data_IF_321517225344
#
_entry.id   IF_321517225344
#
_cell.length_a   1.000
_cell.length_b   1.000
_cell.length_c   1.000
_cell.angle_alpha   90.00
_cell.angle_beta   90.00
_cell.angle_gamma   90.00
#
_symmetry.space_group_name_H-M   'P 1'
#
loop_
_entity.id
_entity.type
_entity.pdbx_description
1 polymer ?
#
# COMPACT_ATOMS: atom_id res chain seq x y z
N UNK A 1 -28.95 -21.77 2.26
CA UNK A 1 -28.63 -22.00 1.34
C UNK A 1 -28.35 -21.01 0.48
N UNK A 2 -28.67 -19.07 0.76
CA UNK A 2 -28.29 -18.02 0.03
C UNK A 2 -26.51 -18.28 1.06
N UNK A 3 -26.46 -18.13 2.02
CA UNK A 3 -25.26 -18.40 2.65
C UNK A 3 -23.93 -19.30 2.04
N UNK A 4 -24.22 -20.34 1.71
CA UNK A 4 -23.49 -21.41 1.21
C UNK A 4 -22.83 -21.11 0.48
N UNK A 5 -24.03 -20.20 -0.84
CA UNK A 5 -24.12 -19.97 -2.27
C UNK A 5 -22.77 -19.06 -2.12
N UNK A 6 -23.03 -17.75 -1.59
CA UNK A 6 -22.01 -16.98 -1.65
C UNK A 6 -20.86 -17.03 -0.84
N UNK A 7 -20.39 -18.04 -0.18
CA UNK A 7 -19.45 -18.31 0.11
C UNK A 7 -18.66 -19.35 -0.86
N UNK A 8 -19.74 -20.34 -1.61
CA UNK A 8 -18.90 -20.89 -2.76
C UNK A 8 -18.30 -19.97 -3.84
N UNK A 9 -19.44 -19.18 -4.13
CA UNK A 9 -18.58 -17.89 -4.71
C UNK A 9 -17.53 -17.01 -4.61
N UNK A 10 -17.31 -16.92 -3.27
CA UNK A 10 -16.27 -16.34 -2.88
C UNK A 10 -14.86 -17.38 -3.11
N UNK A 11 -15.03 -18.83 -2.31
CA UNK A 11 -14.09 -19.28 -2.87
C UNK A 11 -13.31 -19.58 -4.48
N UNK A 12 -14.41 -19.90 -4.78
CA UNK A 12 -14.18 -19.56 -6.40
C UNK A 12 -13.36 -18.50 -6.73
N UNK A 13 -13.84 -17.44 -6.51
CA UNK A 13 -13.32 -15.74 -7.32
C UNK A 13 -11.71 -15.78 -6.15
N UNK A 14 -11.70 -16.11 -5.05
CA UNK A 14 -10.38 -16.86 -4.27
C UNK A 14 -9.26 -17.75 -5.30
N UNK A 15 -9.54 -18.30 -5.21
CA UNK A 15 -9.13 -19.82 -6.38
C UNK A 15 -8.55 -18.86 -7.71
N UNK A 16 -9.68 -18.72 -8.10
CA UNK A 16 -9.50 -17.62 -9.77
C UNK A 16 -8.45 -16.60 -9.47
N UNK A 17 -8.11 -15.76 -8.04
CA UNK A 17 -7.39 -14.68 -8.39
C UNK A 17 -6.17 -15.15 -8.15
N UNK A 18 -5.95 -16.46 -7.19
CA UNK A 18 -4.62 -17.05 -7.25
C UNK A 18 -3.90 -17.58 -8.06
N UNK A 19 -4.77 -18.62 -9.54
CA UNK A 19 -4.21 -18.65 -10.74
C UNK A 19 -3.77 -17.53 -11.75
N UNK A 20 -4.62 -16.73 -11.11
CA UNK A 20 -3.95 -15.56 -12.23
C UNK A 20 -2.85 -14.89 -11.85
N UNK A 21 -2.95 -14.29 -9.76
CA UNK A 21 -1.34 -14.26 -9.47
C UNK A 21 -0.46 -15.38 -9.37
N UNK A 22 -0.30 -16.65 -9.97
CA UNK A 22 0.49 -17.50 -10.43
C UNK A 22 0.81 -17.39 -11.54
N UNK A 23 0.09 -17.48 -12.54
CA UNK A 23 0.33 -17.04 -13.74
C UNK A 23 0.79 -15.67 -14.12
N UNK A 24 0.51 -14.56 -13.44
CA UNK A 24 1.40 -13.15 -13.47
C UNK A 24 2.65 -13.32 -13.01
N UNK A 25 3.11 -14.39 -11.91
CA UNK A 25 4.08 -14.41 -11.63
C UNK A 25 5.21 -15.04 -12.02
N UNK A 26 4.77 -15.80 -13.37
CA UNK A 26 5.88 -16.59 -14.26
C UNK A 26 6.47 -15.47 -15.07
N UNK A 27 5.55 -14.38 -15.54
CA UNK A 27 6.04 -13.39 -16.27
C UNK A 27 6.64 -12.34 -16.07
N UNK A 28 6.75 -12.24 -14.40
CA UNK A 28 7.42 -10.89 -14.21
C UNK A 28 8.42 -10.85 -13.18
N UNK A 29 9.36 -10.30 -12.50
CA UNK A 29 10.35 -10.62 -11.90
C UNK A 29 9.57 -10.68 -10.25
N UNK A 30 10.40 -11.07 -9.64
CA UNK A 30 10.16 -11.36 -7.91
C UNK A 30 9.50 -10.40 -7.34
N UNK A 31 10.21 -9.19 -7.94
CA UNK A 31 10.71 -7.60 -7.57
C UNK A 31 9.17 -7.10 -8.00
N UNK A 32 8.90 -6.95 -9.19
CA UNK A 32 8.02 -6.69 -9.80
C UNK A 32 6.33 -6.73 -9.41
N UNK A 33 6.49 -7.91 -8.90
CA UNK A 33 5.66 -9.26 -8.10
C UNK A 33 5.07 -8.11 -6.93
N UNK A 34 6.14 -8.24 -5.57
CA UNK A 34 6.46 -7.56 -4.66
C UNK A 34 5.96 -6.16 -4.29
N UNK A 35 7.18 -5.57 -5.21
CA UNK A 35 6.51 -4.18 -5.00
C UNK A 35 5.75 -3.16 -5.83
N UNK A 36 5.35 -4.24 -6.89
CA UNK A 36 4.15 -3.38 -7.50
C UNK A 36 2.80 -4.22 -7.99
N UNK A 37 3.05 -5.17 -8.32
CA UNK A 37 1.30 -6.07 -8.23
C UNK A 37 0.56 -6.43 -6.96
N UNK A 38 1.29 -6.40 -5.98
CA UNK A 38 0.74 -6.89 -4.84
C UNK A 38 -0.18 -5.42 -4.34
N UNK A 39 0.90 -4.88 -4.16
CA UNK A 39 0.17 -3.69 -3.58
C UNK A 39 -0.74 -2.98 -4.26
N UNK A 40 -0.31 -3.05 -5.70
CA UNK A 40 -2.05 -2.22 -7.11
C UNK A 40 -3.34 -3.34 -6.62
N UNK A 41 -2.86 -4.59 -6.29
CA UNK A 41 -4.17 -5.79 -6.32
C UNK A 41 -4.93 -5.08 -4.90
N UNK A 42 -3.60 -4.99 -3.59
CA UNK A 42 -4.66 -5.16 -2.16
C UNK A 42 -5.12 -3.12 -2.15
N UNK A 43 -4.61 -2.63 -2.96
CA UNK A 43 -4.61 -1.03 -2.86
C UNK A 43 -6.17 -0.75 -3.85
N UNK A 44 -6.64 -1.58 -4.92
CA UNK A 44 -7.72 -1.33 -5.43
C UNK A 44 -8.83 -2.56 -4.56
N UNK A 45 -8.48 -3.42 -4.10
CA UNK A 45 -9.06 -4.23 -3.22
C UNK A 45 -9.83 -3.56 -2.22
N UNK A 46 -8.96 -3.16 -1.00
CA UNK A 46 -8.96 -1.95 -0.22
C UNK A 46 -9.71 -0.94 -0.17
N UNK A 47 -9.68 -0.38 -1.43
CA UNK A 47 -10.30 0.87 -1.79
C UNK A 47 -11.77 0.77 -2.49
N UNK A 48 -11.96 -0.61 -2.94
CA UNK A 48 -13.73 -1.03 -3.24
C UNK A 48 -14.21 -1.57 -2.08
N UNK A 49 -13.76 -2.27 -1.28
CA UNK A 49 -14.20 -2.51 -0.16
C UNK A 49 -15.08 -1.21 0.61
N UNK A 50 -14.38 -0.32 0.48
CA UNK A 50 -14.13 1.10 1.37
C UNK A 50 -15.18 2.18 0.90
N UNK A 51 -15.19 1.86 -0.43
CA UNK A 51 -15.52 2.92 -1.36
C UNK A 51 -15.94 3.86 -0.86
N UNK A 52 -17.29 3.89 0.26
CA UNK A 52 -18.02 4.91 0.21
C UNK A 52 -17.65 5.53 1.88
N UNK A 53 -16.63 4.87 2.41
CA UNK A 53 -15.93 5.87 3.51
C UNK A 53 -14.66 6.39 2.91
N UNK A 54 -14.23 6.52 1.45
CA UNK A 54 -12.91 6.72 0.80
C UNK A 54 -12.11 7.76 1.86
N UNK A 55 -12.95 8.77 2.09
CA UNK A 55 -12.65 9.94 2.77
C UNK A 55 -11.53 9.93 4.12
N UNK A 56 -12.33 8.85 4.74
CA UNK A 56 -11.68 8.15 6.15
C UNK A 56 -10.10 7.84 5.68
N UNK A 57 -10.32 7.00 4.82
CA UNK A 57 -9.34 6.34 4.54
C UNK A 57 -8.32 7.06 3.61
N UNK A 58 -8.39 7.99 3.20
CA UNK A 58 -7.78 8.92 2.49
C UNK A 58 -7.04 9.57 3.74
N UNK A 59 -7.55 10.42 4.54
CA UNK A 59 -6.91 11.48 5.73
C UNK A 59 -5.80 10.15 6.19
N UNK A 60 -6.38 9.02 6.68
CA UNK A 60 -5.20 8.23 7.22
C UNK A 60 -4.35 7.57 6.65
N UNK A 61 -4.56 7.47 5.37
CA UNK A 61 -3.46 7.33 4.25
C UNK A 61 -2.27 8.78 4.26
N UNK A 62 -3.29 9.54 3.84
CA UNK A 62 -2.11 11.18 4.17
C UNK A 62 -1.28 11.08 4.97
N UNK A 63 -1.91 11.12 6.57
CA UNK A 63 -1.26 10.99 7.85
C UNK A 63 -0.18 9.93 7.69
N UNK A 64 -0.38 8.99 7.46
CA UNK A 64 0.59 7.89 7.14
C UNK A 64 1.95 8.34 6.27
N UNK A 65 1.59 8.85 5.03
CA UNK A 65 2.68 9.17 3.93
C UNK A 65 3.51 10.48 4.93
N UNK A 66 2.54 11.48 5.55
CA UNK A 66 2.78 12.80 5.71
C UNK A 66 4.10 12.38 6.93
N UNK A 67 3.24 11.61 7.99
CA UNK A 67 3.91 10.80 9.36
C UNK A 67 5.48 10.57 9.04
N UNK A 68 5.85 9.34 7.53
CA UNK A 68 6.75 9.05 7.49
C UNK A 68 8.05 9.84 6.77
N UNK A 69 7.48 10.65 5.72
CA UNK A 69 8.23 11.64 5.16
C UNK A 69 8.72 12.70 5.84
N UNK A 70 8.10 13.38 7.52
CA UNK A 70 7.97 14.34 8.10
C UNK A 70 9.67 13.13 8.81
N UNK A 71 9.67 11.87 9.65
CA UNK A 71 10.69 11.22 9.76
C UNK A 71 11.57 11.43 9.45
N UNK A 72 11.38 11.25 7.84
CA UNK A 72 12.82 11.09 6.82
C UNK A 72 13.04 12.36 7.05
N UNK A 73 12.61 13.51 6.76
CA UNK A 73 12.89 15.01 7.47
C UNK A 73 13.99 14.96 8.34
N UNK A 74 13.57 14.55 9.42
CA UNK A 74 13.73 14.71 10.61
C UNK A 74 15.61 14.03 10.46
N UNK A 75 15.28 12.36 10.01
CA UNK A 75 16.76 11.60 9.65
C UNK A 75 18.01 12.79 9.29
N UNK A 76 17.46 13.54 7.90
CA UNK A 76 18.59 14.24 7.23
C UNK A 76 18.81 15.23 8.05
N UNK A 77 17.88 15.90 8.75
CA UNK A 77 18.32 17.33 9.19
C UNK A 77 19.50 16.82 10.89
N UNK A 78 18.99 15.70 11.35
CA UNK A 78 20.00 15.37 12.13
C UNK A 78 21.29 14.98 11.77
N UNK A 79 21.58 14.54 10.41
CA UNK A 79 23.04 14.27 10.01
C UNK A 79 23.28 15.68 9.39
N UNK A 80 22.35 16.28 8.90
CA UNK A 80 23.01 17.71 8.48
C UNK A 80 23.52 18.55 9.74
N UNK A 81 23.05 18.55 11.15
CA UNK A 81 23.58 18.81 12.19
C UNK A 81 24.64 18.41 12.94
N UNK A 82 25.35 16.77 12.35
CA UNK A 82 26.29 15.94 13.08
C UNK A 82 25.67 15.62 14.88
N UNK A 83 24.51 15.84 14.76
CA UNK A 83 24.00 15.52 16.06
C UNK A 83 23.51 13.82 15.77
N UNK A 84 24.20 12.97 16.48
CA UNK A 84 24.14 11.73 16.49
C UNK A 84 22.65 11.24 17.49
N UNK A 85 21.30 10.95 16.82
CA UNK A 85 20.44 10.72 17.46
C UNK A 85 20.00 9.52 17.17
N UNK A 86 20.32 8.35 17.77
CA UNK A 86 20.48 6.83 17.19
C UNK A 86 18.95 6.81 16.96
N UNK A 87 17.84 6.63 17.92
CA UNK A 87 16.85 6.13 17.27
C UNK A 87 16.11 6.78 16.08
N UNK A 88 16.48 7.74 15.75
CA UNK A 88 16.08 8.34 14.39
C UNK A 88 16.43 7.90 13.37
N UNK A 89 17.73 7.80 13.56
CA UNK A 89 18.38 7.08 12.48
C UNK A 89 18.55 5.46 11.85
N UNK A 90 18.10 4.88 13.18
CA UNK A 90 17.58 3.63 13.11
C UNK A 90 15.90 3.37 12.57
N UNK A 91 15.51 4.32 13.38
CA UNK A 91 13.94 4.25 12.87
C UNK A 91 13.87 4.30 11.11
N UNK A 92 14.83 5.42 10.22
CA UNK A 92 15.11 6.09 9.21
C UNK A 92 15.77 4.74 8.13
N UNK A 93 16.64 4.44 8.60
CA UNK A 93 17.57 3.02 8.13
C UNK A 93 16.26 1.76 8.17
N UNK A 94 15.85 1.75 8.79
CA UNK A 94 14.35 0.17 9.39
C UNK A 94 13.36 0.89 7.94
N UNK A 95 13.36 2.22 8.01
CA UNK A 95 12.38 2.27 6.71
C UNK A 95 12.99 2.15 4.96
N UNK A 96 14.20 2.53 5.17
CA UNK A 96 14.78 2.57 3.90
C UNK A 96 15.60 0.46 3.55
N UNK A 97 15.47 -0.32 4.18
CA UNK A 97 15.96 -1.54 4.54
C UNK A 97 15.39 -2.32 4.54
N UNK A 98 14.01 -2.20 5.12
CA UNK A 98 12.89 -3.36 5.39
C UNK A 98 12.31 -3.08 4.21
N UNK A 99 12.23 -4.15 3.27
CA UNK A 99 11.39 -4.80 2.57
C UNK A 99 9.76 -4.91 2.58
N UNK A 100 9.46 -5.19 3.41
CA UNK A 100 8.04 -5.23 4.07
C UNK A 100 7.50 -3.96 4.09
N UNK A 101 8.25 -2.73 4.76
CA UNK A 101 8.09 -1.36 5.07
C UNK A 101 8.22 -0.56 3.47
N UNK A 102 8.90 -0.99 2.43
CA UNK A 102 8.77 0.01 1.25
C UNK A 102 7.50 -0.77 0.38
N UNK A 103 7.46 -1.68 0.63
CA UNK A 103 6.58 -2.35 -0.38
C UNK A 103 4.99 -1.54 0.62
N UNK A 104 5.28 -1.32 1.37
CA UNK A 104 3.45 -1.12 2.56
C UNK A 104 3.65 0.27 1.62
N UNK A 105 5.00 1.25 2.20
CA UNK A 105 4.67 2.58 1.82
C UNK A 105 4.27 2.64 -0.11
N UNK A 106 4.68 1.96 -0.68
CA UNK A 106 4.03 1.71 -2.19
C UNK A 106 2.74 1.10 -2.33
N UNK A 107 1.96 0.15 -1.30
CA UNK A 107 0.77 0.19 -1.59
C UNK A 107 0.09 1.54 -1.17
N UNK A 108 0.74 2.11 -0.10
CA UNK A 108 0.17 3.46 0.25
C UNK A 108 -0.22 4.85 -0.52
N UNK A 109 1.19 4.87 -1.58
CA UNK A 109 1.02 6.03 -2.50
C UNK A 109 0.03 5.10 -3.25
N UNK A 110 -0.08 3.52 -4.15
CA UNK A 110 -0.87 3.63 -4.86
C UNK A 110 -2.40 3.77 -4.73
N UNK A 111 -2.74 3.57 -3.26
CA UNK A 111 -3.63 3.87 -2.77
C UNK A 111 -4.06 5.23 -2.71
N UNK A 112 -3.29 6.08 -2.63
CA UNK A 112 -3.74 7.54 -2.86
C UNK A 112 -3.83 7.49 -4.32
N UNK A 113 -3.50 6.98 -5.36
CA UNK A 113 -3.18 7.69 -6.67
C UNK A 113 -4.70 6.75 -6.99
N UNK A 114 -5.31 6.06 -6.75
CA UNK A 114 -6.43 5.53 -7.06
C UNK A 114 -7.50 6.25 -6.18
N UNK A 115 -7.37 6.64 -5.10
CA UNK A 115 -8.71 7.73 -4.53
C UNK A 115 -8.45 9.05 -5.17
N UNK A 116 -6.99 9.85 -5.47
CA UNK A 116 -7.45 10.75 -6.70
C UNK A 116 -8.08 10.96 -8.14
N UNK A 117 -7.82 9.34 -8.26
CA UNK A 117 -8.63 8.67 -9.76
C UNK A 117 -10.16 9.08 -9.34
N UNK A 118 -10.59 8.42 -8.14
CA UNK A 118 -11.75 8.56 -8.01
C UNK A 118 -12.25 9.55 -7.88
N UNK A 119 -11.81 10.66 -7.05
CA UNK A 119 -12.31 12.39 -6.88
C UNK A 119 -11.91 13.07 -7.87
N UNK A 120 -11.43 13.07 -8.73
CA UNK A 120 -11.48 13.37 -10.12
C UNK A 120 -12.68 12.99 -11.20
N UNK A 121 -12.74 11.98 -11.13
CA UNK A 121 -13.89 11.09 -11.79
C UNK A 121 -15.31 11.57 -11.34
N UNK A 122 -15.39 11.88 -10.27
CA UNK A 122 -16.64 12.21 -9.63
C UNK A 122 -16.90 13.74 -9.18
N UNK A 123 -15.58 14.27 -9.04
CA UNK A 123 -15.91 15.48 -9.30
C UNK A 123 -16.15 16.32 -10.63
N UNK A 124 -15.64 15.78 -11.80
CA UNK A 124 -17.28 16.39 -13.15
C UNK A 124 -18.09 16.11 -12.97
#
# INVERSE_FOLDING_TARGET
MFQTIKMRAYLLTFIVFLIVAYSISTFITPESYFFVFLPTICSVALFGIHRKKYKKIKALNDFILYSAAALVAMGKALHQVNTVNKPIEYIVDTISFNINIVTFFIFLVILKGIIALYEFKYAS
#
